data_IF_818491263241
#
_entry.id   IF_818491263241
#
_cell.length_a   1.000
_cell.length_b   1.000
_cell.length_c   1.000
_cell.angle_alpha   90.00
_cell.angle_beta   90.00
_cell.angle_gamma   90.00
#
_symmetry.space_group_name_H-M   'P 1'
#
loop_
_entity.id
_entity.type
_entity.pdbx_description
1 polymer ?
#
# COMPACT_ATOMS: atom_id res chain seq x y z
N UNK A 1 -25.71 -8.54 -17.08
CA UNK A 1 -25.66 -7.59 -17.32
C UNK A 1 -25.82 -6.48 -16.45
N UNK A 2 -24.94 -5.62 -16.51
CA UNK A 2 -24.97 -4.41 -15.64
C UNK A 2 -24.37 -2.83 -16.28
N UNK A 3 -26.04 -2.09 -15.94
CA UNK A 3 -26.19 -1.13 -15.64
C UNK A 3 -25.02 0.16 -16.77
N UNK A 4 -25.65 0.00 -17.64
CA UNK A 4 -25.02 1.10 -18.81
C UNK A 4 -25.27 2.26 -18.36
N UNK A 5 -23.87 2.79 -17.89
CA UNK A 5 -23.75 4.32 -17.54
C UNK A 5 -23.82 4.96 -19.04
N UNK A 6 -24.56 5.71 -19.36
CA UNK A 6 -25.08 6.59 -20.27
C UNK A 6 -23.44 7.37 -21.22
N UNK A 7 -23.91 6.96 -22.27
CA UNK A 7 -23.02 7.18 -23.32
C UNK A 7 -22.11 8.65 -23.20
N UNK A 8 -23.20 9.52 -22.77
CA UNK A 8 -22.38 11.56 -22.48
C UNK A 8 -22.24 10.84 -21.20
N UNK A 9 -22.56 10.55 -19.89
CA UNK A 9 -21.34 10.59 -18.86
C UNK A 9 -20.22 9.65 -18.97
N UNK A 10 -20.16 8.90 -19.70
CA UNK A 10 -18.68 8.06 -20.02
C UNK A 10 -18.02 8.94 -20.63
N UNK A 11 -18.29 10.01 -21.92
CA UNK A 11 -17.71 10.72 -22.41
C UNK A 11 -17.05 11.63 -21.65
N UNK A 12 -18.05 12.32 -20.99
CA UNK A 12 -17.88 13.62 -19.97
C UNK A 12 -16.34 12.99 -18.89
N UNK A 13 -16.50 11.79 -18.17
CA UNK A 13 -15.37 11.24 -17.68
C UNK A 13 -14.62 11.12 -18.16
N UNK A 14 -14.57 10.36 -19.27
CA UNK A 14 -13.24 9.90 -20.03
C UNK A 14 -12.60 11.56 -20.38
N UNK A 15 -13.59 12.46 -21.15
CA UNK A 15 -12.76 13.81 -21.30
C UNK A 15 -12.32 14.36 -19.93
N UNK A 16 -12.75 14.10 -18.97
CA UNK A 16 -12.00 14.98 -17.50
C UNK A 16 -10.84 14.04 -17.08
N UNK A 17 -10.89 12.82 -17.18
CA UNK A 17 -9.41 12.08 -17.49
C UNK A 17 -8.32 12.52 -18.25
N UNK A 18 -8.48 12.77 -19.14
CA UNK A 18 -7.86 13.58 -20.70
C UNK A 18 -7.23 14.87 -20.40
N UNK A 19 -8.31 15.43 -19.44
CA UNK A 19 -7.40 16.68 -19.21
C UNK A 19 -7.11 16.75 -17.94
N UNK A 20 -6.83 15.44 -17.28
CA UNK A 20 -5.90 15.65 -15.50
C UNK A 20 -5.66 13.97 -16.00
N UNK A 21 -5.03 13.70 -16.51
CA UNK A 21 -3.84 12.57 -16.62
C UNK A 21 -3.45 11.81 -15.01
N UNK A 22 -3.13 12.52 -13.96
CA UNK A 22 -2.56 12.15 -12.94
C UNK A 22 -3.78 11.82 -12.01
N UNK A 23 -4.99 12.47 -12.06
CA UNK A 23 -6.45 12.07 -11.39
C UNK A 23 -6.87 11.23 -11.55
N UNK A 24 -7.16 10.34 -10.12
CA UNK A 24 -7.98 9.27 -10.01
C UNK A 24 -9.11 9.27 -9.91
N UNK A 25 -10.30 8.05 -9.79
CA UNK A 25 -11.79 8.25 -10.49
C UNK A 25 -12.18 9.02 -9.20
N UNK A 26 -11.77 9.04 -8.38
CA UNK A 26 -12.59 10.06 -7.04
C UNK A 26 -12.54 11.42 -7.29
N UNK A 27 -10.80 11.53 -7.42
CA UNK A 27 -10.71 12.98 -7.69
C UNK A 27 -11.98 13.99 -8.51
N UNK A 28 -11.65 13.14 -10.04
CA UNK A 28 -12.85 13.16 -11.18
C UNK A 28 -13.81 13.87 -10.75
N UNK A 29 -14.73 12.15 -10.61
CA UNK A 29 -15.88 12.84 -9.96
C UNK A 29 -16.19 13.85 -8.63
N UNK A 30 -15.58 14.10 -8.03
CA UNK A 30 -15.75 15.02 -7.16
C UNK A 30 -15.60 17.13 -7.95
N UNK A 31 -14.42 16.45 -8.92
CA UNK A 31 -14.19 18.12 -9.83
C UNK A 31 -15.87 17.83 -10.93
N UNK A 32 -16.00 16.72 -11.15
CA UNK A 32 -16.70 16.61 -12.31
C UNK A 32 -18.84 17.10 -11.81
N UNK A 33 -18.98 16.91 -10.60
CA UNK A 33 -20.10 17.04 -9.83
C UNK A 33 -20.43 18.64 -9.75
N UNK A 34 -19.78 19.62 -9.23
CA UNK A 34 -20.39 20.70 -9.67
C UNK A 34 -20.07 21.37 -11.10
N UNK A 35 -19.80 20.62 -11.62
CA UNK A 35 -19.75 21.20 -13.10
C UNK A 35 -20.52 20.95 -13.96
N UNK A 36 -21.28 19.60 -13.82
CA UNK A 36 -22.39 18.49 -14.51
C UNK A 36 -23.62 18.70 -13.48
N UNK A 37 -23.99 19.17 -12.27
CA UNK A 37 -25.14 18.70 -11.49
C UNK A 37 -26.63 18.11 -12.24
N UNK A 38 -26.60 18.18 -13.28
CA UNK A 38 -27.34 17.54 -13.82
C UNK A 38 -27.21 16.07 -14.51
N UNK A 39 -26.28 15.75 -14.33
CA UNK A 39 -25.21 14.72 -14.11
C UNK A 39 -25.37 13.69 -13.15
N UNK A 40 -26.01 12.16 -13.71
CA UNK A 40 -26.35 11.30 -12.64
C UNK A 40 -24.21 10.67 -12.60
N UNK A 41 -23.86 11.33 -11.76
CA UNK A 41 -22.29 10.81 -11.49
C UNK A 41 -22.04 8.98 -11.26
N UNK A 42 -21.57 8.26 -11.54
CA UNK A 42 -21.53 6.45 -11.12
C UNK A 42 -20.85 6.56 -9.84
N UNK A 43 -20.96 5.66 -8.94
CA UNK A 43 -20.03 5.13 -7.83
C UNK A 43 -18.22 5.03 -8.62
N UNK A 44 -17.87 5.78 -7.45
CA UNK A 44 -16.19 5.59 -7.67
C UNK A 44 -15.28 4.23 -8.33
N UNK A 45 -15.79 3.00 -7.63
CA UNK A 45 -15.30 1.57 -8.57
C UNK A 45 -15.85 1.76 -10.10
N UNK A 46 -16.94 2.31 -10.25
CA UNK A 46 -17.87 2.21 -11.66
C UNK A 46 -17.01 3.19 -12.92
N UNK A 47 -16.72 4.04 -12.59
CA UNK A 47 -15.59 5.38 -12.94
C UNK A 47 -14.24 4.81 -13.35
N UNK A 48 -14.12 4.27 -12.57
CA UNK A 48 -12.54 3.59 -12.36
C UNK A 48 -12.54 2.00 -13.27
N UNK A 49 -13.46 1.32 -12.75
CA UNK A 49 -13.57 0.23 -14.45
C UNK A 49 -13.99 0.78 -15.77
N UNK A 50 -14.64 1.60 -15.80
CA UNK A 50 -14.96 2.50 -16.81
C UNK A 50 -13.58 2.75 -17.68
N UNK A 51 -13.00 3.49 -17.11
CA UNK A 51 -11.15 4.33 -17.07
C UNK A 51 -10.44 2.95 -17.54
N UNK A 52 -10.61 1.79 -16.83
CA UNK A 52 -9.44 0.79 -16.86
C UNK A 52 -9.66 0.17 -17.98
N UNK A 53 -11.32 -0.34 -18.63
CA UNK A 53 -11.91 -1.20 -19.60
C UNK A 53 -11.34 0.15 -21.25
N UNK A 54 -11.34 1.42 -20.67
CA UNK A 54 -11.02 2.12 -22.01
C UNK A 54 -9.28 2.76 -22.07
N UNK A 55 -8.65 2.29 -21.30
CA UNK A 55 -7.24 1.98 -21.47
C UNK A 55 -6.65 3.40 -20.60
N UNK A 56 -7.32 4.18 -20.02
CA UNK A 56 -7.13 5.33 -19.40
C UNK A 56 -6.38 5.30 -18.26
N UNK A 57 -6.70 4.68 -17.71
CA UNK A 57 -5.98 4.10 -16.01
C UNK A 57 -4.93 2.85 -16.39
N UNK A 58 -3.66 3.21 -15.70
CA UNK A 58 -2.77 1.84 -15.68
C UNK A 58 -3.04 0.88 -14.33
N UNK A 59 -3.03 0.06 -14.54
CA UNK A 59 -3.66 -0.98 -13.23
C UNK A 59 -1.81 -0.94 -12.64
N UNK A 60 -1.83 -0.58 -11.26
CA UNK A 60 -1.00 -0.40 -10.52
C UNK A 60 -0.32 -2.02 -10.74
N UNK A 61 1.16 -1.86 -11.31
CA UNK A 61 1.72 -3.70 -11.10
C UNK A 61 1.58 -4.00 -9.83
N UNK A 62 1.22 -4.47 -8.75
CA UNK A 62 1.93 -5.19 -7.69
C UNK A 62 3.47 -5.53 -7.47
N UNK A 63 4.23 -4.69 -6.57
CA UNK A 63 5.54 -4.43 -6.52
C UNK A 63 5.88 -6.16 -5.92
N UNK A 64 6.48 -7.11 -6.58
CA UNK A 64 7.06 -8.28 -5.69
C UNK A 64 7.48 -7.86 -4.79
N UNK A 65 7.61 -8.75 -3.41
CA UNK A 65 7.93 -8.69 -2.61
C UNK A 65 9.33 -8.73 -2.67
N UNK A 66 10.16 -7.92 -1.69
CA UNK A 66 11.92 -8.10 -2.09
C UNK A 66 12.17 -9.70 -1.58
N UNK A 67 12.76 -10.47 -2.25
CA UNK A 67 12.74 -11.59 -1.12
C UNK A 67 14.18 -11.97 -0.73
N UNK A 68 14.50 -11.52 0.04
CA UNK A 68 15.86 -11.75 1.05
C UNK A 68 16.62 -13.29 0.54
N UNK A 69 17.81 -12.53 0.21
CA UNK A 69 18.49 -13.88 -0.56
C UNK A 69 18.85 -14.95 0.71
N UNK A 70 18.51 -15.40 1.60
CA UNK A 70 19.20 -15.73 2.81
C UNK A 70 20.33 -15.46 3.98
N UNK A 71 20.10 -15.63 5.02
CA UNK A 71 21.33 -15.27 5.95
C UNK A 71 22.21 -16.62 5.71
N UNK A 72 23.67 -16.63 5.94
CA UNK A 72 24.14 -17.12 5.97
C UNK A 72 24.46 -17.07 7.86
N UNK A 73 24.80 -18.55 8.35
CA UNK A 73 24.95 -18.49 9.70
C UNK A 73 26.25 -18.66 10.23
N UNK A 74 26.31 -17.90 11.25
CA UNK A 74 27.50 -17.35 11.38
C UNK A 74 28.56 -18.89 12.24
N UNK A 75 29.82 -18.79 12.25
CA UNK A 75 30.21 -19.95 12.35
C UNK A 75 31.42 -19.58 13.89
N UNK A 76 31.29 -20.37 14.64
CA UNK A 76 32.28 -20.26 16.07
C UNK A 76 32.65 -21.43 16.31
N UNK A 77 34.07 -21.26 16.85
CA UNK A 77 35.33 -22.10 17.01
C UNK A 77 35.23 -23.08 18.74
N UNK A 78 34.98 -21.44 19.66
CA UNK A 78 34.84 -21.64 20.83
C UNK A 78 33.85 -21.35 21.61
N UNK A 79 33.28 -20.88 22.88
CA UNK A 79 33.10 -20.25 24.09
C UNK A 79 33.89 -18.61 23.88
N UNK A 80 32.83 -18.02 24.06
CA UNK A 80 32.72 -16.33 23.76
C UNK A 80 33.91 -15.49 22.18
N UNK A 81 33.47 -16.54 21.20
CA UNK A 81 33.75 -16.09 20.17
C UNK A 81 33.11 -14.92 18.83
N UNK A 82 31.78 -15.36 19.42
CA UNK A 82 30.70 -14.75 19.03
C UNK A 82 29.51 -14.47 19.93
N UNK A 83 29.62 -13.00 20.25
CA UNK A 83 28.03 -13.19 21.44
C UNK A 83 26.99 -11.52 20.06
N UNK A 84 25.29 -12.12 20.68
CA UNK A 84 24.79 -11.41 20.02
C UNK A 84 23.83 -10.82 21.11
N UNK A 85 23.74 -9.34 20.87
CA UNK A 85 23.15 -8.49 21.57
C UNK A 85 21.67 -7.98 20.85
N UNK A 86 20.50 -8.21 21.53
CA UNK A 86 19.38 -7.94 21.55
C UNK A 86 18.27 -6.84 21.92
N UNK A 87 17.99 -5.84 21.62
CA UNK A 87 16.71 -5.45 22.79
C UNK A 87 15.78 -6.14 22.13
N UNK A 88 14.73 -6.40 22.96
CA UNK A 88 13.57 -7.19 22.55
C UNK A 88 12.24 -6.06 22.42
N UNK A 89 11.47 -5.71 22.23
CA UNK A 89 10.33 -4.44 22.30
C UNK A 89 9.82 -4.13 23.96
N UNK A 90 10.14 -3.06 24.08
CA UNK A 90 9.86 -2.81 25.27
C UNK A 90 8.36 -2.75 25.80
N UNK A 91 8.03 -2.84 26.99
CA UNK A 91 6.67 -3.19 28.15
C UNK A 91 6.48 -2.03 29.04
N UNK A 92 5.31 -2.02 29.64
CA UNK A 92 5.13 -0.82 30.86
C UNK A 92 5.50 -1.97 31.73
N UNK A 93 6.18 -1.31 32.93
CA UNK A 93 6.06 -2.09 34.52
C UNK A 93 5.41 -1.13 34.85
N UNK A 94 4.60 -2.13 35.58
CA UNK A 94 3.07 -1.66 37.09
C UNK A 94 3.64 -0.33 37.43
N UNK A 95 4.68 0.41 38.36
CA UNK A 95 5.09 1.64 38.42
C UNK A 95 4.84 2.19 37.39
N UNK A 96 4.52 1.85 36.06
CA UNK A 96 4.42 3.14 34.53
C UNK A 96 5.62 3.15 33.87
N UNK A 97 6.74 3.09 34.09
CA UNK A 97 7.41 3.13 33.46
C UNK A 97 8.38 2.04 32.30
N UNK A 98 8.99 2.12 31.55
CA UNK A 98 9.20 1.55 30.62
C UNK A 98 10.37 0.37 30.67
N UNK A 99 10.15 -1.14 30.54
CA UNK A 99 11.44 -2.07 30.22
C UNK A 99 11.78 -1.86 28.98
N UNK A 100 13.56 -1.74 28.75
CA UNK A 100 13.67 -2.42 27.48
C UNK A 100 15.05 -3.58 28.05
N UNK A 101 13.96 -4.70 27.28
CA UNK A 101 15.27 -5.76 27.67
C UNK A 101 16.17 -6.18 26.76
N UNK A 102 17.28 -6.46 27.15
CA UNK A 102 18.41 -6.84 26.24
C UNK A 102 19.06 -7.88 26.51
N UNK A 103 18.78 -8.77 25.52
CA UNK A 103 19.32 -10.45 25.18
C UNK A 103 20.68 -10.75 25.03
N UNK A 104 21.53 -10.73 25.70
CA UNK A 104 23.01 -11.22 25.16
C UNK A 104 22.83 -12.85 24.99
N UNK A 105 23.57 -13.49 24.26
CA UNK A 105 23.85 -14.79 24.13
C UNK A 105 25.03 -14.95 23.13
N UNK A 106 25.93 -16.26 23.85
CA UNK A 106 27.27 -16.52 23.25
C UNK A 106 26.52 -17.66 22.22
N UNK A 107 26.85 -17.50 21.08
CA UNK A 107 26.89 -18.09 19.97
C UNK A 107 27.14 -19.61 19.61
N UNK A 108 28.31 -19.60 20.52
CA UNK A 108 28.73 -20.91 20.64
C UNK A 108 28.24 -22.37 21.90
N UNK A 109 27.73 -21.45 22.67
CA UNK A 109 26.85 -22.11 23.59
C UNK A 109 26.18 -22.07 23.76
N UNK A 110 24.85 -21.50 22.88
CA UNK A 110 23.13 -20.90 23.44
C UNK A 110 22.81 -22.37 23.46
#
# INVERSE_FOLDING_TARGET
MPDRISDAVAAVICAARRQHPSWGPAKLLAWLGPRHPALELPAVSTAGELLARRGLVKKRRRRRHNQHPGVVPPTTAQPNDLWTADFKGHFRTRDGLYCYPLTIADQHTR
#
